data_IF_864892188137
#
_entry.id   IF_864892188137
#
_cell.length_a   1.000
_cell.length_b   1.000
_cell.length_c   1.000
_cell.angle_alpha   90.00
_cell.angle_beta   90.00
_cell.angle_gamma   90.00
#
_symmetry.space_group_name_H-M   'P 1'
#
loop_
_entity.id
_entity.type
_entity.pdbx_description
1 polymer ?
#
# COMPACT_ATOMS: atom_id res chain seq x y z
N UNK A 1 116.34 6.08 -5.57
CA UNK A 1 114.82 5.50 -5.47
C UNK A 1 113.86 6.47 -4.91
N UNK A 2 113.39 6.88 -6.57
CA UNK A 2 112.00 6.29 -6.47
C UNK A 2 110.86 7.09 -5.80
N UNK A 3 109.67 8.17 -6.45
CA UNK A 3 109.22 7.20 -7.46
C UNK A 3 108.31 8.61 -7.38
N UNK A 4 107.89 9.13 -8.72
CA UNK A 4 106.62 9.31 -9.30
C UNK A 4 105.46 10.47 -9.04
N UNK A 5 105.17 11.65 -9.55
CA UNK A 5 103.67 12.38 -9.69
C UNK A 5 103.14 11.27 -10.43
N UNK A 6 101.47 11.23 -10.33
CA UNK A 6 100.67 11.86 -11.16
C UNK A 6 99.14 11.90 -10.04
N UNK A 7 98.48 13.01 -10.64
CA UNK A 7 97.34 13.74 -11.55
C UNK A 7 96.09 12.60 -11.47
N UNK A 8 95.05 13.67 -11.00
CA UNK A 8 93.60 14.03 -11.53
C UNK A 8 93.25 12.39 -11.95
N UNK A 9 91.68 12.85 -11.29
CA UNK A 9 90.39 12.05 -11.93
C UNK A 9 89.34 13.41 -11.40
N UNK A 10 88.63 14.06 -12.51
CA UNK A 10 87.48 15.01 -12.08
C UNK A 10 86.36 13.97 -12.73
N UNK A 11 85.06 13.84 -12.19
CA UNK A 11 83.86 14.05 -12.76
C UNK A 11 82.72 13.63 -12.05
N UNK A 12 81.62 13.35 -11.68
CA UNK A 12 80.88 13.91 -13.18
C UNK A 12 80.22 15.35 -12.86
N UNK A 13 79.85 15.98 -14.07
CA UNK A 13 78.61 17.20 -14.41
C UNK A 13 77.60 15.50 -13.86
N UNK A 14 76.36 15.86 -13.35
CA UNK A 14 75.21 14.99 -13.24
C UNK A 14 73.88 16.09 -13.85
N UNK A 15 73.90 15.48 -14.84
CA UNK A 15 72.91 15.90 -15.68
C UNK A 15 71.41 15.98 -15.14
N UNK A 16 70.49 16.90 -15.46
CA UNK A 16 69.18 16.92 -15.11
C UNK A 16 68.89 15.78 -15.98
N UNK A 17 68.54 15.13 -15.39
CA UNK A 17 67.31 14.07 -15.71
C UNK A 17 66.68 13.74 -14.35
N UNK A 18 65.37 13.90 -14.83
CA UNK A 18 63.73 12.74 -13.68
C UNK A 18 62.45 14.06 -13.89
N UNK A 19 62.95 15.32 -14.58
CA UNK A 19 61.68 15.92 -14.23
C UNK A 19 60.60 15.89 -15.10
N UNK A 20 60.79 14.79 -16.72
CA UNK A 20 59.96 14.95 -17.74
C UNK A 20 59.39 13.29 -17.37
N UNK A 21 60.10 12.36 -16.58
CA UNK A 21 59.74 11.02 -16.41
C UNK A 21 58.37 10.89 -15.31
N UNK A 22 58.59 12.39 -14.15
CA UNK A 22 57.57 12.32 -12.61
C UNK A 22 56.60 12.79 -13.77
N UNK A 23 56.49 13.84 -14.51
CA UNK A 23 55.33 14.09 -15.28
C UNK A 23 54.48 13.25 -15.94
N UNK A 24 55.29 12.12 -17.10
CA UNK A 24 54.61 11.49 -17.44
C UNK A 24 53.69 10.44 -17.03
N UNK A 25 54.35 9.71 -15.76
CA UNK A 25 53.37 9.27 -14.62
C UNK A 25 52.26 9.68 -14.14
N UNK A 26 52.74 10.86 -13.63
CA UNK A 26 51.21 11.71 -13.26
C UNK A 26 50.21 12.16 -14.58
N UNK A 27 50.67 12.37 -15.61
CA UNK A 27 49.89 12.50 -16.96
C UNK A 27 49.21 11.40 -16.81
N UNK A 28 49.73 10.12 -17.40
CA UNK A 28 49.12 8.26 -17.30
C UNK A 28 47.85 8.47 -16.42
N UNK A 29 48.43 8.25 -15.16
CA UNK A 29 47.07 8.08 -13.87
C UNK A 29 45.72 9.07 -14.34
N UNK A 30 46.45 10.33 -14.50
CA UNK A 30 45.24 11.70 -15.14
C UNK A 30 44.32 10.52 -16.34
N UNK A 31 45.16 10.28 -17.32
CA UNK A 31 44.34 9.32 -18.80
C UNK A 31 43.48 8.57 -18.18
N UNK A 32 44.12 7.52 -17.16
CA UNK A 32 43.58 5.77 -16.62
C UNK A 32 42.61 6.61 -16.44
N UNK A 33 42.39 7.34 -15.04
CA UNK A 33 40.95 7.85 -13.94
C UNK A 33 39.84 8.86 -15.00
N UNK A 34 40.44 9.66 -15.82
CA UNK A 34 39.77 10.30 -16.72
C UNK A 34 38.47 9.49 -17.83
N UNK A 35 39.80 7.91 -18.07
CA UNK A 35 39.08 7.12 -19.19
C UNK A 35 38.14 6.05 -18.24
N UNK A 36 38.40 6.35 -17.11
CA UNK A 36 37.41 4.88 -16.49
C UNK A 36 36.17 6.03 -15.27
N UNK A 37 36.53 6.98 -15.49
CA UNK A 37 34.96 8.20 -15.18
C UNK A 37 34.20 8.35 -16.74
N UNK A 38 34.72 8.58 -17.69
CA UNK A 38 33.98 8.54 -18.91
C UNK A 38 33.30 7.09 -19.01
N UNK A 39 34.26 5.99 -18.85
CA UNK A 39 33.67 4.74 -19.60
C UNK A 39 32.44 4.56 -18.32
N UNK A 40 32.44 5.20 -16.69
CA UNK A 40 31.12 4.93 -15.96
C UNK A 40 30.40 5.54 -16.53
N UNK A 41 30.39 6.97 -16.64
CA UNK A 41 29.28 8.09 -17.20
C UNK A 41 28.81 7.52 -18.69
N UNK A 42 29.69 6.89 -19.88
CA UNK A 42 28.70 6.38 -21.14
C UNK A 42 28.21 4.87 -20.67
N UNK A 43 28.51 4.21 -19.73
CA UNK A 43 27.78 3.03 -19.16
C UNK A 43 26.82 3.17 -18.17
N UNK A 44 26.39 4.50 -17.73
CA UNK A 44 25.59 4.95 -17.10
C UNK A 44 24.70 5.82 -18.36
N UNK A 45 24.54 6.28 -19.31
CA UNK A 45 24.06 6.71 -20.04
C UNK A 45 23.65 5.49 -20.90
N UNK A 46 24.21 4.40 -21.32
CA UNK A 46 23.83 4.02 -22.12
C UNK A 46 22.75 2.67 -20.92
N UNK A 47 22.96 2.39 -20.04
CA UNK A 47 21.90 1.77 -18.62
C UNK A 47 20.43 2.96 -18.73
N UNK A 48 20.63 3.94 -18.78
CA UNK A 48 19.50 5.44 -18.96
C UNK A 48 18.99 4.98 -19.87
N UNK A 49 19.60 5.21 -21.56
CA UNK A 49 19.14 4.97 -22.44
C UNK A 49 18.34 3.35 -22.47
N UNK A 50 19.09 2.54 -22.17
CA UNK A 50 18.43 1.30 -22.41
C UNK A 50 16.67 1.20 -21.65
N UNK A 51 17.42 1.79 -20.49
CA UNK A 51 15.50 1.80 -19.52
C UNK A 51 15.19 2.62 -19.97
N UNK A 52 15.51 3.79 -20.30
CA UNK A 52 14.84 4.91 -21.15
C UNK A 52 13.86 3.80 -22.25
N UNK A 53 14.62 3.53 -23.30
CA UNK A 53 14.08 2.92 -24.38
C UNK A 53 13.21 2.05 -24.21
N UNK A 54 13.47 0.82 -22.72
CA UNK A 54 12.60 0.02 -22.80
C UNK A 54 11.29 0.31 -22.19
N UNK A 55 11.28 1.65 -21.23
CA UNK A 55 10.16 2.44 -20.73
C UNK A 55 9.37 2.91 -22.31
N UNK A 56 10.51 3.53 -22.63
CA UNK A 56 9.55 4.66 -23.65
C UNK A 56 8.97 3.74 -24.94
N UNK A 57 9.42 2.32 -25.23
CA UNK A 57 9.32 1.50 -26.19
C UNK A 57 7.59 0.25 -26.07
N UNK A 58 7.51 0.27 -24.58
CA UNK A 58 5.99 0.31 -23.71
C UNK A 58 5.02 1.44 -24.55
N UNK A 59 5.54 2.82 -24.22
CA UNK A 59 4.72 3.70 -24.57
C UNK A 59 4.81 4.97 -26.20
N UNK A 60 5.66 4.03 -26.91
CA UNK A 60 6.04 4.57 -28.37
C UNK A 60 4.48 3.70 -29.18
N UNK A 61 3.92 2.72 -28.60
CA UNK A 61 3.07 2.36 -28.65
C UNK A 61 1.65 3.28 -28.14
N UNK A 62 1.65 4.08 -27.68
CA UNK A 62 0.56 4.47 -27.23
C UNK A 62 -0.48 4.92 -27.67
N UNK A 63 -1.78 3.81 -27.12
CA UNK A 63 -3.05 4.47 -27.31
C UNK A 63 -2.86 5.55 -26.58
N UNK A 64 -3.37 6.83 -27.37
CA UNK A 64 -3.93 8.08 -26.95
C UNK A 64 -4.53 7.84 -25.29
N UNK A 65 -3.84 8.80 -23.98
CA UNK A 65 -4.69 8.66 -22.97
C UNK A 65 -6.67 8.88 -23.86
N UNK A 66 -6.65 7.29 -22.88
CA UNK A 66 -8.20 7.52 -23.39
C UNK A 66 -8.74 8.87 -23.12
N UNK A 67 -10.23 8.94 -23.90
CA UNK A 67 -10.74 10.11 -23.82
C UNK A 67 -11.32 9.57 -22.43
N UNK A 68 -12.04 10.46 -21.64
CA UNK A 68 -12.79 10.30 -20.38
C UNK A 68 -14.02 9.52 -20.83
N UNK A 69 -14.48 8.45 -20.54
CA UNK A 69 -15.73 7.77 -21.27
C UNK A 69 -16.51 8.59 -20.59
N UNK A 70 -17.65 9.04 -21.61
CA UNK A 70 -18.44 9.82 -21.86
C UNK A 70 -19.96 8.90 -20.50
N UNK A 71 -19.73 7.58 -20.26
CA UNK A 71 -20.57 6.97 -19.71
C UNK A 71 -20.20 7.34 -18.30
N UNK A 72 -21.73 7.61 -17.71
CA UNK A 72 -22.00 8.14 -15.82
C UNK A 72 -21.30 6.68 -15.22
N UNK A 73 -20.82 7.13 -14.19
CA UNK A 73 -20.13 5.98 -13.42
C UNK A 73 -20.98 4.84 -13.39
N UNK A 74 -20.21 3.82 -13.38
CA UNK A 74 -21.33 2.48 -13.13
C UNK A 74 -21.16 2.64 -11.71
N UNK A 75 -22.65 2.97 -11.30
CA UNK A 75 -22.59 2.64 -10.26
C UNK A 75 -23.62 1.21 -9.46
N UNK A 76 -23.09 0.13 -8.54
CA UNK A 76 -23.44 -0.54 -8.14
C UNK A 76 -24.40 -0.89 -7.65
N UNK A 77 -25.63 -1.59 -7.78
CA UNK A 77 -26.54 -1.86 -6.39
C UNK A 77 -25.91 -2.20 -4.80
N UNK A 78 -26.27 -1.51 -3.94
CA UNK A 78 -25.73 -1.57 -2.49
C UNK A 78 -26.97 -2.53 -1.98
N UNK A 79 -26.30 -3.18 -0.92
CA UNK A 79 -27.60 -4.22 -0.24
C UNK A 79 -28.01 -3.55 0.54
N UNK A 80 -29.71 -3.80 0.58
CA UNK A 80 -30.13 -2.74 1.68
C UNK A 80 -29.91 -3.22 2.80
N UNK A 81 -29.12 -4.57 3.42
CA UNK A 81 -28.35 -4.54 4.52
C UNK A 81 -27.01 -4.11 5.00
N UNK A 82 -26.56 -3.47 4.20
CA UNK A 82 -25.17 -2.94 4.15
C UNK A 82 -24.92 -1.80 5.14
N UNK A 83 -26.15 -0.99 5.56
CA UNK A 83 -25.84 -0.19 6.43
C UNK A 83 -24.76 0.62 6.84
N UNK A 84 -24.11 0.90 5.75
CA UNK A 84 -22.78 1.73 5.72
C UNK A 84 -22.61 3.12 5.62
N UNK A 85 -21.98 3.65 6.10
CA UNK A 85 -21.66 5.17 6.30
C UNK A 85 -20.69 5.12 4.62
N UNK A 86 -21.10 5.58 3.64
CA UNK A 86 -19.72 6.11 2.66
C UNK A 86 -18.69 6.22 2.98
N UNK A 87 -18.89 7.83 3.53
CA UNK A 87 -17.67 8.86 3.52
C UNK A 87 -17.50 9.42 5.34
N UNK A 88 -16.69 9.79 5.72
CA UNK A 88 -16.45 9.89 7.02
C UNK A 88 -15.10 10.74 7.00
N UNK A 89 -15.18 12.34 7.36
CA UNK A 89 -14.21 13.12 7.29
C UNK A 89 -14.57 13.50 8.51
N UNK A 90 -12.59 13.40 9.08
CA UNK A 90 -11.72 14.13 10.38
C UNK A 90 -11.07 15.41 10.14
N UNK A 91 -12.36 16.33 10.34
CA UNK A 91 -11.73 17.41 10.58
C UNK A 91 -10.45 17.85 11.58
N UNK A 92 -9.84 19.11 11.67
CA UNK A 92 -8.74 19.55 12.54
C UNK A 92 -9.10 19.66 13.92
N UNK A 93 -10.16 19.59 14.07
CA UNK A 93 -11.06 19.19 15.31
C UNK A 93 -10.80 18.04 16.17
N UNK A 94 -10.80 16.90 15.64
CA UNK A 94 -10.73 15.30 15.58
C UNK A 94 -9.68 15.01 16.42
N UNK A 95 -9.89 14.56 17.70
CA UNK A 95 -9.26 14.05 18.62
C UNK A 95 -7.63 13.45 18.26
N UNK A 96 -8.32 12.44 16.78
CA UNK A 96 -6.93 11.75 16.06
C UNK A 96 -5.77 12.79 15.64
N UNK A 97 -6.51 13.80 15.49
CA UNK A 97 -5.11 14.96 14.97
C UNK A 97 -4.07 15.23 15.18
N UNK A 98 -4.57 15.08 16.45
CA UNK A 98 -3.75 15.95 18.24
C UNK A 98 -2.74 14.88 18.61
N UNK A 99 -3.20 13.23 17.76
CA UNK A 99 -1.97 12.61 18.36
C UNK A 99 -0.77 12.77 17.63
N UNK A 100 0.48 12.19 18.39
CA UNK A 100 1.88 12.42 18.50
C UNK A 100 2.26 11.36 17.40
N UNK A 101 1.70 10.13 17.04
CA UNK A 101 1.77 9.11 15.89
C UNK A 101 0.31 8.78 15.75
N UNK A 102 0.39 8.40 14.43
CA UNK A 102 -0.99 7.43 13.93
C UNK A 102 -0.11 6.78 12.60
N UNK A 103 -0.68 5.45 13.38
CA UNK A 103 -0.56 4.34 12.41
C UNK A 103 -1.64 3.49 11.33
N UNK A 104 -1.27 2.99 10.14
CA UNK A 104 -2.25 2.55 9.31
C UNK A 104 -1.73 1.00 9.32
N UNK A 105 -2.62 0.12 9.62
CA UNK A 105 -2.23 -1.37 9.90
C UNK A 105 -3.27 -1.96 8.47
N UNK A 106 -2.10 -2.97 7.95
CA UNK A 106 -3.24 -3.85 7.25
C UNK A 106 -4.02 -4.69 7.14
N UNK A 107 -4.46 -5.70 6.16
CA UNK A 107 -5.42 -6.79 6.81
C UNK A 107 -5.34 -7.71 7.89
N UNK A 108 -6.00 -7.79 8.78
CA UNK A 108 -5.63 -8.51 9.66
C UNK A 108 -6.35 -9.89 9.75
N UNK A 109 -7.83 -10.16 9.33
CA UNK A 109 -8.19 -11.16 9.07
C UNK A 109 -8.32 -12.35 9.88
N UNK A 110 -8.77 -11.97 11.28
CA UNK A 110 -8.91 -12.87 12.72
C UNK A 110 -7.36 -12.78 13.02
N UNK A 111 -6.49 -12.71 12.67
CA UNK A 111 -4.74 -13.02 13.18
C UNK A 111 -4.27 -11.89 14.64
N UNK A 112 -5.58 -12.48 15.91
CA UNK A 112 -4.79 -11.62 16.83
C UNK A 112 -4.14 -11.43 17.48
N UNK A 113 -3.05 -12.89 17.61
CA UNK A 113 -1.98 -12.45 17.99
C UNK A 113 -0.71 -11.81 17.55
N UNK A 114 -0.94 -11.93 16.20
CA UNK A 114 -0.03 -11.07 15.44
C UNK A 114 -0.36 -9.40 15.46
N UNK A 115 -1.52 -9.14 15.53
CA UNK A 115 -2.08 -7.83 15.99
C UNK A 115 -1.49 -7.37 17.37
N UNK A 116 -1.33 -8.28 18.21
CA UNK A 116 -0.90 -7.93 19.33
C UNK A 116 0.42 -7.59 19.43
N UNK A 117 1.23 -8.48 18.64
CA UNK A 117 2.59 -8.32 17.79
C UNK A 117 2.85 -7.20 17.99
N UNK A 118 2.48 -6.91 16.83
CA UNK A 118 2.38 -5.78 16.08
C UNK A 118 2.45 -4.47 16.64
N UNK A 119 1.48 -4.08 17.66
CA UNK A 119 1.10 -3.34 18.67
C UNK A 119 2.33 -2.99 19.99
N UNK A 120 2.64 -4.41 19.57
CA UNK A 120 4.04 -4.17 20.89
C UNK A 120 5.37 -4.09 20.21
N UNK A 121 5.42 -4.17 19.05
CA UNK A 121 6.91 -3.92 17.76
C UNK A 121 6.66 -2.79 17.91
N UNK A 122 5.29 -1.70 17.73
CA UNK A 122 5.22 -0.43 17.21
C UNK A 122 5.26 0.41 18.92
N UNK A 123 5.35 -0.55 19.88
CA UNK A 123 5.85 0.24 21.51
C UNK A 123 4.27 1.46 21.84
N UNK A 124 2.82 0.79 20.69
CA UNK A 124 1.98 1.19 20.90
C UNK A 124 1.33 2.29 22.41
N UNK A 125 0.59 2.97 22.29
CA UNK A 125 0.30 3.89 23.28
C UNK A 125 -0.92 4.68 23.04
N UNK A 126 -1.95 4.15 23.86
CA UNK A 126 -3.10 4.81 23.22
C UNK A 126 -3.53 6.34 23.33
N UNK A 127 -2.55 6.81 24.33
CA UNK A 127 -3.04 8.04 24.97
C UNK A 127 -2.06 9.44 24.13
N UNK A 128 -0.96 8.21 23.30
CA UNK A 128 -0.29 9.30 22.39
C UNK A 128 -0.70 8.90 21.09
N UNK A 129 -1.03 7.80 20.27
CA UNK A 129 -0.77 7.31 18.93
C UNK A 129 -2.64 7.13 18.85
N UNK A 130 -2.46 7.04 17.49
CA UNK A 130 -3.71 6.36 17.04
C UNK A 130 -3.32 5.38 15.95
N UNK A 131 -4.58 4.37 15.83
CA UNK A 131 -4.78 3.57 15.03
C UNK A 131 -5.64 3.69 13.99
N UNK A 132 -5.46 3.36 12.36
CA UNK A 132 -6.19 3.09 11.32
C UNK A 132 -6.32 2.09 10.56
N UNK A 133 -7.26 0.62 10.57
CA UNK A 133 -7.06 -0.55 10.17
C UNK A 133 -7.35 -0.29 8.74
N UNK A 134 -6.96 -0.66 7.81
CA UNK A 134 -7.13 -0.66 6.60
C UNK A 134 -8.64 -1.48 5.96
N UNK A 135 -9.20 -2.37 6.95
CA UNK A 135 -10.66 -3.35 6.64
C UNK A 135 -9.92 -4.47 6.87
N UNK A 136 -10.72 -5.52 6.38
CA UNK A 136 -10.07 -6.40 6.28
C UNK A 136 -10.19 -7.51 7.90
N UNK A 137 -10.50 -7.00 9.09
CA UNK A 137 -10.51 -7.42 10.41
C UNK A 137 -11.17 -8.97 10.71
N UNK A 138 -11.99 -9.38 9.98
CA UNK A 138 -12.81 -10.57 9.83
C UNK A 138 -12.10 -11.36 8.60
N UNK A 139 -12.63 -12.34 8.98
CA UNK A 139 -12.67 -13.60 8.23
C UNK A 139 -11.39 -14.57 7.74
N UNK A 140 -11.38 -15.53 7.26
CA UNK A 140 -10.10 -16.11 6.72
C UNK A 140 -9.19 -17.24 8.20
N UNK A 141 -8.69 -15.86 8.89
CA UNK A 141 -8.05 -16.30 9.86
C UNK A 141 -8.79 -17.07 11.60
N UNK A 142 -7.61 -17.51 12.61
CA UNK A 142 -8.62 -18.09 13.26
C UNK A 142 -9.45 -16.86 14.51
N UNK A 143 -9.33 -16.23 14.55
CA UNK A 143 -10.40 -14.97 15.70
C UNK A 143 -10.34 -14.17 15.62
N UNK A 144 -12.07 -13.64 14.39
CA UNK A 144 -11.98 -12.45 14.16
C UNK A 144 -12.81 -11.81 15.17
N UNK A 145 -13.47 -11.88 16.18
CA UNK A 145 -14.29 -11.49 17.20
C UNK A 145 -13.67 -10.93 18.33
N UNK A 146 -11.86 -11.39 18.20
CA UNK A 146 -10.84 -11.22 19.10
C UNK A 146 -10.25 -10.02 18.54
N UNK A 147 -9.97 -9.87 17.09
CA UNK A 147 -9.07 -8.61 16.60
C UNK A 147 -10.35 -7.68 16.73
N UNK A 148 -12.00 -7.88 15.95
CA UNK A 148 -12.95 -6.94 16.42
C UNK A 148 -12.81 -6.12 17.87
N UNK A 149 -12.79 -6.83 19.16
CA UNK A 149 -13.17 -6.59 20.19
C UNK A 149 -11.58 -5.94 20.62
N UNK A 150 -10.71 -6.41 20.28
CA UNK A 150 -9.50 -6.06 20.50
C UNK A 150 -9.23 -4.07 19.94
N UNK A 151 -9.41 -3.73 18.58
CA UNK A 151 -9.59 -2.95 17.84
C UNK A 151 -10.68 -1.55 18.87
N UNK A 152 -11.75 -2.19 19.15
CA UNK A 152 -12.74 -1.33 20.47
C UNK A 152 -12.06 -0.88 21.81
N UNK A 153 -11.08 -2.22 22.24
CA UNK A 153 -10.38 -1.99 23.59
C UNK A 153 -8.98 -0.34 23.07
N UNK A 154 -8.71 -0.68 22.22
CA UNK A 154 -7.93 0.54 21.92
C UNK A 154 -8.33 1.66 21.51
N UNK A 155 -9.53 1.64 20.84
CA UNK A 155 -10.10 2.79 19.85
C UNK A 155 -9.66 3.17 19.21
N UNK A 156 -9.24 1.89 18.06
CA UNK A 156 -8.32 1.85 16.64
C UNK A 156 -9.99 2.83 15.82
N UNK A 157 -9.52 3.14 14.91
CA UNK A 157 -10.50 3.62 13.82
C UNK A 157 -10.25 2.45 12.62
N UNK A 158 -10.98 2.46 11.74
CA UNK A 158 -11.03 1.43 10.52
C UNK A 158 -11.81 1.88 9.06
N UNK A 159 -11.40 1.45 8.29
CA UNK A 159 -12.13 1.50 7.09
C UNK A 159 -12.87 0.32 7.23
N UNK A 160 -13.53 -0.20 6.22
CA UNK A 160 -15.00 -0.80 5.47
C UNK A 160 -13.88 -1.86 4.85
N UNK A 161 -13.72 -3.46 5.34
CA UNK A 161 -13.41 -4.21 4.70
C UNK A 161 -14.09 -4.99 3.84
N UNK A 162 -14.24 -5.96 2.56
CA UNK A 162 -15.17 -6.30 1.56
C UNK A 162 -15.22 -7.77 2.50
N UNK A 163 -14.03 -8.26 3.42
CA UNK A 163 -14.93 -9.40 4.40
C UNK A 163 -15.69 -8.43 5.60
N UNK A 164 -15.87 -7.90 6.29
CA UNK A 164 -16.65 -6.90 6.86
C UNK A 164 -17.75 -6.52 6.70
N UNK A 165 -17.68 -6.25 5.62
CA UNK A 165 -19.15 -5.50 4.90
C UNK A 165 -20.04 -7.27 4.58
N UNK A 166 -19.49 -7.98 4.07
CA UNK A 166 -20.41 -9.46 4.71
C UNK A 166 -20.71 -9.97 5.61
N UNK A 167 -19.74 -10.14 6.39
CA UNK A 167 -20.22 -10.37 8.11
C UNK A 167 -21.47 -9.31 8.76
N UNK A 168 -21.05 -7.34 7.98
CA UNK A 168 -22.13 -7.01 8.64
C UNK A 168 -23.64 -7.24 7.43
N UNK A 169 -23.73 -7.18 6.32
CA UNK A 169 -24.84 -7.99 5.53
C UNK A 169 -25.28 -8.82 6.27
N UNK A 170 -24.81 -9.95 6.29
CA UNK A 170 -25.54 -11.11 7.54
C UNK A 170 -26.07 -10.93 8.40
N UNK A 171 -25.05 -9.90 9.31
CA UNK A 171 -25.98 -9.82 10.66
C UNK A 171 -26.94 -9.10 10.77
N UNK A 172 -27.22 -7.34 9.69
CA UNK A 172 -28.04 -7.25 9.18
C UNK A 172 -29.35 -7.82 9.20
N UNK A 173 -28.91 -8.76 8.27
CA UNK A 173 -29.83 -9.48 7.33
C UNK A 173 -30.88 -10.27 8.56
N UNK A 174 -30.08 -10.93 9.24
CA UNK A 174 -30.38 -11.54 11.07
C UNK A 174 -31.23 -11.03 11.77
N UNK A 175 -30.47 -9.14 11.81
CA UNK A 175 -31.24 -8.30 12.91
C UNK A 175 -32.81 -7.70 12.36
N UNK A 176 -33.13 -7.86 11.23
CA UNK A 176 -34.19 -7.74 10.03
C UNK A 176 -34.68 -8.85 10.27
N UNK A 177 -35.03 -9.77 10.05
CA UNK A 177 -35.67 -11.24 9.35
C UNK A 177 -35.79 -12.07 10.21
N UNK A 178 -34.80 -12.01 11.68
CA UNK A 178 -34.72 -13.55 12.39
C UNK A 178 -33.63 -14.47 11.77
N UNK A 179 -32.71 -15.07 12.99
CA UNK A 179 -32.01 -16.12 12.78
C UNK A 179 -32.59 -17.13 11.88
N UNK A 180 -34.03 -17.40 12.10
CA UNK A 180 -34.70 -18.33 11.20
C UNK A 180 -34.71 -18.06 9.36
N UNK A 181 -35.14 -17.12 9.15
CA UNK A 181 -34.37 -16.72 7.96
C UNK A 181 -33.31 -16.34 7.35
N UNK A 182 -32.11 -16.96 8.08
CA UNK A 182 -30.92 -17.55 7.43
C UNK A 182 -30.53 -19.14 7.58
N UNK A 183 -32.13 -19.95 6.94
CA UNK A 183 -31.76 -21.17 6.76
C UNK A 183 -32.98 -21.28 6.04
N UNK A 184 -33.20 -22.08 4.34
CA UNK A 184 -34.05 -22.95 3.97
C UNK A 184 -33.96 -22.05 2.32
N UNK A 185 -32.97 -21.02 2.27
CA UNK A 185 -32.74 -21.29 0.92
C UNK A 185 -31.22 -21.34 1.04
N UNK A 186 -30.29 -21.22 -0.19
CA UNK A 186 -28.60 -21.01 -0.19
C UNK A 186 -28.16 -19.87 -0.47
N UNK A 187 -28.93 -18.88 -0.54
CA UNK A 187 -28.81 -17.47 -0.91
C UNK A 187 -29.17 -16.30 -0.15
N UNK A 188 -28.82 -15.19 0.49
CA UNK A 188 -29.43 -14.07 0.89
C UNK A 188 -30.14 -13.60 -0.16
N UNK A 189 -31.62 -13.35 -0.09
CA UNK A 189 -32.16 -12.44 -0.74
C UNK A 189 -31.91 -10.74 -0.66
N UNK A 190 -31.23 -10.10 -1.51
CA UNK A 190 -30.50 -8.78 -0.96
C UNK A 190 -30.48 -8.52 -2.38
N UNK A 191 -31.58 -8.27 -3.50
CA UNK A 191 -31.65 -8.19 -4.68
C UNK A 191 -30.38 -8.44 -5.61
N UNK A 192 -30.37 -7.22 -6.43
CA UNK A 192 -29.21 -7.57 -7.67
C UNK A 192 -27.59 -6.71 -7.57
N UNK A 193 -27.33 -7.26 -5.96
CA UNK A 193 -25.93 -6.99 -5.82
C UNK A 193 -24.72 -7.68 -6.36
N UNK A 194 -23.32 -6.87 -6.70
CA UNK A 194 -22.31 -7.23 -6.97
C UNK A 194 -21.56 -8.74 -6.81
N UNK A 195 -22.31 -8.80 -5.60
CA UNK A 195 -21.35 -9.81 -4.25
C UNK A 195 -22.46 -10.80 -3.54
N UNK A 196 -23.47 -11.32 -4.77
CA UNK A 196 -24.26 -11.96 -3.46
C UNK A 196 -23.76 -12.99 -2.74
N UNK A 197 -24.79 -13.26 -1.10
CA UNK A 197 -24.06 -14.02 -0.32
C UNK A 197 -24.64 -15.51 -0.27
N UNK A 198 -23.99 -16.49 0.01
CA UNK A 198 -24.59 -17.92 0.37
C UNK A 198 -24.60 -17.95 1.54
N UNK A 199 -25.78 -18.76 2.65
CA UNK A 199 -25.86 -18.66 3.63
C UNK A 199 -24.54 -20.49 4.12
N UNK A 200 -24.34 -20.49 4.82
CA UNK A 200 -23.53 -21.89 5.86
C UNK A 200 -22.03 -21.44 5.32
N UNK A 201 -21.79 -20.35 4.93
CA UNK A 201 -20.01 -20.04 5.02
C UNK A 201 -19.17 -19.30 6.74
N UNK A 202 -18.11 -18.89 6.50
CA UNK A 202 -17.29 -18.64 7.84
C UNK A 202 -18.38 -17.08 7.79
N UNK A 203 -18.70 -15.96 7.09
CA UNK A 203 -18.98 -15.27 7.46
C UNK A 203 -20.49 -15.19 8.41
N UNK A 204 -21.33 -16.01 8.03
CA UNK A 204 -22.51 -16.37 8.73
C UNK A 204 -21.64 -16.46 10.10
N UNK A 205 -20.71 -17.73 10.33
CA UNK A 205 -20.62 -17.95 11.89
C UNK A 205 -20.23 -16.78 12.44
N UNK A 206 -19.26 -16.51 11.72
CA UNK A 206 -18.85 -14.79 12.66
C UNK A 206 -19.94 -13.93 13.09
N UNK A 207 -20.82 -13.58 12.10
CA UNK A 207 -21.84 -12.68 11.85
C UNK A 207 -23.14 -13.29 13.28
N UNK A 208 -23.36 -14.05 13.10
CA UNK A 208 -24.09 -14.88 14.42
C UNK A 208 -23.49 -14.65 15.62
N UNK A 209 -21.90 -14.95 15.94
CA UNK A 209 -21.60 -14.91 16.95
C UNK A 209 -21.31 -13.42 17.56
N UNK A 210 -21.52 -12.29 16.66
CA UNK A 210 -21.57 -10.58 17.34
C UNK A 210 -22.40 -10.13 18.54
N UNK A 211 -21.76 -9.39 18.90
CA UNK A 211 -22.39 -9.16 19.94
C UNK A 211 -23.01 -7.76 19.38
N UNK A 212 -23.78 -6.85 19.92
CA UNK A 212 -24.87 -5.58 19.14
C UNK A 212 -22.95 -4.45 19.30
N UNK A 213 -22.38 -4.77 19.98
CA UNK A 213 -21.26 -3.79 20.37
C UNK A 213 -20.55 -4.26 19.52
N UNK A 214 -19.89 -5.40 19.31
CA UNK A 214 -18.87 -5.69 18.19
C UNK A 214 -19.64 -5.73 16.46
N UNK A 215 -21.27 -5.50 16.23
CA UNK A 215 -21.71 -4.82 15.15
C UNK A 215 -21.42 -3.47 14.86
N UNK A 216 -21.73 -2.81 16.38
CA UNK A 216 -21.89 -1.91 15.73
C UNK A 216 -20.45 -0.83 15.69
N UNK A 217 -19.41 -1.19 16.25
CA UNK A 217 -17.73 -1.14 15.65
C UNK A 217 -17.69 -1.66 14.29
N UNK A 218 -17.91 -2.24 13.56
CA UNK A 218 -17.76 -2.97 12.44
C UNK A 218 -18.76 -1.89 11.55
N UNK A 219 -19.60 -1.51 11.76
CA UNK A 219 -20.88 -0.66 10.89
C UNK A 219 -20.23 0.61 11.04
N UNK A 220 -19.74 0.75 12.31
CA UNK A 220 -18.93 2.58 11.93
C UNK A 220 -17.69 2.68 11.34
N UNK A 221 -16.83 1.56 10.87
CA UNK A 221 -16.13 1.87 9.87
C UNK A 221 -16.68 2.59 8.84
N UNK A 222 -16.09 3.45 8.41
CA UNK A 222 -16.84 3.91 6.42
C UNK A 222 -15.89 3.31 5.31
N UNK A 223 -16.54 3.22 4.50
CA UNK A 223 -16.04 3.16 3.26
C UNK A 223 -15.07 3.92 2.85
N UNK A 224 -14.96 4.96 2.61
CA UNK A 224 -13.93 6.63 2.65
C UNK A 224 -13.44 7.00 4.39
N UNK A 225 -11.98 6.79 4.75
CA UNK A 225 -12.22 8.04 5.16
C UNK A 225 -11.28 9.10 5.01
N UNK A 226 -11.36 10.24 5.33
CA UNK A 226 -11.20 11.32 4.81
C UNK A 226 -10.33 12.84 5.51
N UNK A 227 -8.81 12.41 6.05
CA UNK A 227 -8.54 13.38 6.71
C UNK A 227 -7.56 14.40 6.04
N UNK A 228 -8.27 15.50 6.05
CA UNK A 228 -7.71 16.60 5.17
C UNK A 228 -5.88 16.80 5.96
N UNK A 229 -6.48 17.33 6.94
CA UNK A 229 -4.62 17.65 7.72
C UNK A 229 -3.65 16.76 7.35
N UNK A 230 -3.89 15.56 6.77
CA UNK A 230 -2.87 14.38 6.48
C UNK A 230 -2.66 14.36 5.27
N UNK A 231 -3.44 14.88 4.27
CA UNK A 231 -4.02 15.44 2.79
C UNK A 231 -4.00 13.79 2.52
N UNK A 232 -4.72 13.00 3.37
CA UNK A 232 -4.42 11.99 2.92
C UNK A 232 -6.31 10.95 2.64
N UNK A 233 -6.31 10.19 1.96
CA UNK A 233 -7.93 8.99 1.89
C UNK A 233 -7.05 7.61 2.71
N UNK A 234 -8.51 6.90 3.39
CA UNK A 234 -8.40 5.75 3.29
C UNK A 234 -9.22 4.91 3.61
N UNK A 235 -8.86 3.97 2.47
CA UNK A 235 -9.82 3.21 1.78
C UNK A 235 -9.18 1.48 1.77
N UNK A 236 -10.55 0.38 1.68
CA UNK A 236 -9.94 -0.91 1.81
C UNK A 236 -9.15 -1.30 0.14
N UNK A 237 -9.72 -1.32 -0.37
CA UNK A 237 -9.21 -1.69 -2.18
C UNK A 237 -8.53 -0.79 -2.82
N UNK A 238 -9.75 0.13 -3.10
CA UNK A 238 -8.53 1.81 -4.14
C UNK A 238 -9.57 2.76 -4.13
N UNK A 239 -9.06 3.82 -5.36
CA UNK A 239 -10.09 4.90 -5.63
C UNK A 239 -10.47 4.66 -7.53
N UNK A 240 -11.44 4.85 -7.72
CA UNK A 240 -11.44 5.27 -9.14
C UNK A 240 -10.70 6.44 -9.88
N UNK A 241 -9.79 6.48 -10.07
CA UNK A 241 -8.94 7.37 -10.56
C UNK A 241 -9.59 8.35 -11.85
N UNK A 242 -10.52 8.22 -12.34
CA UNK A 242 -11.45 8.84 -13.60
C UNK A 242 -12.62 9.59 -12.69
N UNK A 243 -12.75 8.92 -11.32
CA UNK A 243 -14.12 9.67 -10.19
C UNK A 243 -13.20 11.17 -9.42
N UNK A 244 -13.37 12.68 -9.89
CA UNK A 244 -12.29 13.52 -9.71
C UNK A 244 -13.19 13.80 -8.17
N UNK A 245 -14.41 13.23 -8.15
CA UNK A 245 -15.32 13.24 -6.57
C UNK A 245 -15.25 12.19 -5.78
N UNK A 246 -14.41 12.41 -4.87
CA UNK A 246 -14.65 11.49 -4.03
C UNK A 246 -16.21 10.94 -3.51
N UNK A 247 -17.04 11.56 -3.28
CA UNK A 247 -18.33 11.51 -3.09
C UNK A 247 -19.42 10.55 -4.19
N UNK A 248 -18.81 10.73 -5.34
CA UNK A 248 -19.04 10.01 -6.72
C UNK A 248 -18.38 8.60 -6.44
N UNK A 249 -17.66 7.98 -6.07
CA UNK A 249 -17.16 6.74 -5.69
C UNK A 249 -17.87 5.61 -5.90
N UNK A 250 -17.97 5.01 -6.09
CA UNK A 250 -18.88 3.52 -6.07
C UNK A 250 -17.90 2.50 -4.69
N UNK A 251 -18.90 2.49 -3.82
CA UNK A 251 -19.04 1.74 -2.66
C UNK A 251 -17.67 0.61 -2.64
N UNK A 252 -18.77 -0.29 -3.60
CA UNK A 252 -18.25 -1.53 -3.95
C UNK A 252 -17.20 -1.56 -4.58
N UNK A 253 -16.83 -0.78 -5.54
CA UNK A 253 -15.52 -0.80 -6.12
C UNK A 253 -14.43 -0.08 -5.05
N UNK A 254 -14.61 0.93 -4.22
CA UNK A 254 -13.25 1.18 -2.98
C UNK A 254 -13.12 0.11 -2.12
N UNK A 255 -14.34 -0.81 -1.94
CA UNK A 255 -13.51 -2.08 -1.14
C UNK A 255 -13.20 -3.29 -2.00
N UNK A 256 -13.18 -3.54 -3.70
CA UNK A 256 -13.34 -4.75 -4.37
C UNK A 256 -11.85 -4.31 -5.25
N UNK A 257 -11.45 -3.38 -6.11
CA UNK A 257 -10.87 -3.07 -6.84
C UNK A 257 -9.27 -3.35 -6.80
N UNK A 258 -8.93 -3.91 -7.64
CA UNK A 258 -7.37 -4.43 -7.81
C UNK A 258 -6.84 -3.83 -9.30
N UNK A 259 -7.28 -4.47 -10.12
CA UNK A 259 -6.73 -3.24 -11.50
C UNK A 259 -7.91 -2.64 -11.91
N UNK A 260 -7.38 -2.11 -13.06
CA UNK A 260 -7.93 -1.25 -14.16
C UNK A 260 -7.89 -2.39 -15.85
N UNK A 261 -9.22 -2.01 -15.93
CA UNK A 261 -8.87 -3.49 -17.29
C UNK A 261 -8.25 -2.54 -18.66
N UNK A 262 -8.39 -3.38 -19.91
CA UNK A 262 -8.27 -2.86 -21.26
C UNK A 262 -9.61 -1.88 -21.33
N UNK A 263 -10.57 -1.94 -20.94
CA UNK A 263 -11.68 -1.49 -21.20
C UNK A 263 -11.73 0.07 -20.57
N UNK A 264 -10.93 0.29 -19.57
CA UNK A 264 -10.92 1.44 -18.66
C UNK A 264 -11.92 1.14 -17.54
N UNK A 265 -12.18 -0.03 -17.49
CA UNK A 265 -13.08 -0.31 -15.93
C UNK A 265 -12.15 -0.90 -15.18
N UNK A 266 -12.63 -0.69 -13.71
CA UNK A 266 -11.94 -1.09 -12.56
C UNK A 266 -12.83 -2.77 -12.37
N UNK A 267 -12.33 -3.55 -11.91
CA UNK A 267 -12.04 -5.04 -11.60
C UNK A 267 -11.40 -5.69 -10.41
N UNK A 268 -12.19 -6.16 -9.69
CA UNK A 268 -12.16 -7.07 -8.36
C UNK A 268 -10.55 -8.31 -8.65
N UNK A 269 -10.68 -8.52 -9.80
CA UNK A 269 -9.51 -9.41 -10.28
C UNK A 269 -8.10 -8.75 -11.10
N UNK A 270 -7.01 -9.28 -10.20
CA UNK A 270 -5.46 -8.97 -10.30
C UNK A 270 -5.34 -9.61 -11.52
N UNK A 271 -5.76 -10.16 -12.93
CA UNK A 271 -5.07 -10.78 -13.44
C UNK A 271 -5.59 -10.66 -15.34
N UNK A 272 -6.18 -9.09 -15.06
CA UNK A 272 -6.97 -8.52 -16.48
C UNK A 272 -6.31 -6.97 -16.65
N UNK A 273 -6.04 -6.24 -16.47
CA UNK A 273 -5.49 -5.31 -16.32
C UNK A 273 -4.21 -3.91 -15.69
N UNK A 274 -3.93 -3.41 -15.19
CA UNK A 274 -3.08 -2.18 -14.82
C UNK A 274 -3.71 -1.92 -13.45
N UNK A 275 -2.68 -2.31 -12.29
CA UNK A 275 -2.70 -1.99 -10.83
C UNK A 275 -3.40 -0.66 -10.70
N UNK A 276 -4.92 -0.42 -10.34
CA UNK A 276 -5.58 1.08 -9.77
C UNK A 276 -4.52 2.06 -9.47
N UNK A 277 -3.47 1.60 -8.48
CA UNK A 277 -2.47 2.00 -7.94
C UNK A 277 -1.57 2.94 -8.96
N UNK A 278 -0.76 2.40 -9.82
CA UNK A 278 -0.20 3.07 -10.75
C UNK A 278 -1.20 4.20 -11.72
N UNK A 279 -2.26 4.20 -12.04
CA UNK A 279 -3.22 4.95 -12.22
C UNK A 279 -2.94 6.19 -11.98
N UNK A 280 -3.87 5.82 -10.72
CA UNK A 280 -3.97 7.08 -9.42
C UNK A 280 -2.36 7.84 -9.29
N UNK A 281 -1.13 7.03 -9.40
CA UNK A 281 0.14 7.74 -8.96
C UNK A 281 0.66 8.67 -10.13
N UNK A 282 0.28 7.86 -11.46
CA UNK A 282 0.33 8.71 -13.25
C UNK A 282 -0.81 10.01 -12.74
N UNK A 283 -1.80 10.03 -12.36
CA UNK A 283 -2.40 10.78 -12.57
C UNK A 283 -2.15 12.33 -11.41
N UNK A 284 -1.70 12.29 -10.42
CA UNK A 284 -1.27 13.18 -9.31
C UNK A 284 -0.83 13.91 -10.08
N UNK A 285 -1.08 15.30 -9.86
CA UNK A 285 0.17 16.46 -9.91
C UNK A 285 0.71 16.91 -8.90
N UNK A 286 1.95 17.93 -8.67
CA UNK A 286 2.49 18.03 -7.48
C UNK A 286 1.30 19.52 -6.93
N UNK A 287 0.05 19.71 -7.12
CA UNK A 287 -0.11 21.13 -6.35
C UNK A 287 -1.82 20.41 -6.11
N UNK A 288 -2.27 18.82 -6.62
CA UNK A 288 -3.25 18.35 -6.19
C UNK A 288 -3.61 16.75 -5.39
N UNK A 289 -2.19 16.87 -5.38
CA UNK A 289 -1.86 15.17 -4.63
C UNK A 289 -2.58 15.04 -3.45
N UNK A 290 -3.26 13.69 -3.54
CA UNK A 290 -3.57 13.33 -2.53
C UNK A 290 -3.13 11.63 -2.26
N UNK A 291 -2.55 11.79 -0.63
CA UNK A 291 -1.98 9.72 -0.44
C UNK A 291 -3.23 9.06 -0.18
N UNK A 292 -3.16 7.89 -0.86
CA UNK A 292 -4.01 7.10 -0.43
C UNK A 292 -3.35 5.41 0.10
N UNK A 293 -4.06 5.35 1.45
CA UNK A 293 -3.68 4.13 2.25
C UNK A 293 -4.43 2.81 2.02
N UNK A 294 -4.25 2.04 1.94
CA UNK A 294 -5.20 0.76 1.23
C UNK A 294 -4.60 -0.64 1.78
N UNK A 295 -5.50 -1.50 2.15
CA UNK A 295 -4.97 -2.86 1.77
C UNK A 295 -5.49 -3.91 1.14
N UNK A 296 -6.34 -4.88 1.24
CA UNK A 296 -6.93 -5.75 0.02
C UNK A 296 -5.86 -6.50 -0.78
N UNK A 297 -4.95 -6.15 -1.25
CA UNK A 297 -3.96 -6.40 -2.09
C UNK A 297 -2.86 -7.32 -1.91
N UNK A 298 -3.36 -8.65 -1.09
CA UNK A 298 -2.13 -9.29 -0.38
C UNK A 298 -1.68 -9.94 -1.68
N UNK A 299 -2.05 -10.15 -2.98
CA UNK A 299 -1.16 -10.82 -3.80
C UNK A 299 -0.17 -9.81 -4.43
N UNK A 300 0.21 -8.62 -4.20
CA UNK A 300 0.90 -7.53 -4.40
C UNK A 300 2.08 -7.71 -3.06
N UNK A 301 1.69 -7.50 -1.74
CA UNK A 301 2.25 -7.56 -0.71
C UNK A 301 2.22 -6.18 -0.36
N UNK A 302 3.14 -5.69 0.67
CA UNK A 302 3.53 -4.75 0.80
C UNK A 302 4.02 -3.27 -0.57
N UNK A 303 3.21 -2.54 -0.95
CA UNK A 303 3.06 -1.64 -2.16
C UNK A 303 3.39 -0.43 -1.87
N UNK A 304 4.62 0.53 -1.78
CA UNK A 304 4.95 1.90 -1.49
C UNK A 304 5.22 2.12 -3.03
N UNK A 305 4.12 3.81 -2.97
CA UNK A 305 4.65 4.38 -4.03
C UNK A 305 4.61 6.08 -3.96
N UNK A 306 4.59 6.70 -5.02
CA UNK A 306 4.86 8.56 -4.42
C UNK A 306 3.34 8.69 -3.59
N UNK A 307 2.31 8.01 -3.69
CA UNK A 307 1.14 8.81 -3.69
C UNK A 307 0.03 7.72 -2.65
N UNK A 308 0.48 6.60 -3.11
CA UNK A 308 -0.14 5.03 -2.53
C UNK A 308 0.55 4.31 -2.05
N UNK A 309 -0.13 3.94 -0.69
CA UNK A 309 0.68 2.77 0.37
C UNK A 309 -0.14 2.12 0.33
N UNK A 310 -0.07 0.77 -0.20
CA UNK A 310 -0.53 -0.57 -0.05
C UNK A 310 -0.05 -1.33 1.12
N UNK A 311 -0.93 -1.58 2.40
CA UNK A 311 0.31 -2.55 3.80
C UNK A 311 -0.32 -3.57 3.70
N UNK A 312 -1.40 -3.73 2.87
CA UNK A 312 -1.71 -5.69 3.30
C UNK A 312 -0.36 -6.44 2.65
N UNK A 313 0.42 -6.76 3.12
CA UNK A 313 1.17 -7.60 3.91
C UNK A 313 0.75 -9.48 3.40
N UNK A 314 -0.18 -9.76 3.28
CA UNK A 314 -0.55 -10.67 3.54
C UNK A 314 -0.80 -11.86 4.65
N UNK A 315 -0.56 -11.31 6.15
CA UNK A 315 -0.57 -11.75 7.04
C UNK A 315 -1.34 -13.24 7.69
N UNK A 316 -2.44 -13.21 7.23
CA UNK A 316 -3.60 -14.62 7.47
C UNK A 316 -2.54 -15.94 6.12
N UNK A 317 -1.77 -15.35 5.66
CA UNK A 317 -1.25 -16.08 4.49
C UNK A 317 0.26 -16.91 4.78
N UNK A 318 0.61 -17.09 6.11
CA UNK A 318 1.74 -16.97 6.47
C UNK A 318 2.77 -15.78 6.50
N UNK A 319 2.76 -14.49 5.77
CA UNK A 319 3.71 -13.48 5.44
C UNK A 319 3.43 -12.84 6.89
N UNK A 320 3.34 -11.41 6.92
CA UNK A 320 3.76 -10.56 7.59
C UNK A 320 2.67 -9.46 7.53
N UNK A 321 2.32 -8.89 9.37
CA UNK A 321 1.48 -7.85 9.45
C UNK A 321 2.51 -6.55 9.62
N UNK A 322 1.70 -5.51 9.05
CA UNK A 322 2.35 -4.05 8.81
C UNK A 322 1.38 -2.85 9.18
N UNK A 323 2.53 -2.25 9.81
CA UNK A 323 2.02 -0.91 10.46
C UNK A 323 3.17 0.37 9.73
N UNK A 324 2.80 1.49 8.71
CA UNK A 324 3.10 2.65 8.70
C UNK A 324 2.84 3.52 9.43
N UNK A 325 3.87 4.23 9.93
CA UNK A 325 3.39 5.29 10.80
C UNK A 325 2.94 6.84 9.70
N UNK A 326 2.30 7.51 9.49
CA UNK A 326 1.85 8.36 8.94
C UNK A 326 2.77 9.44 8.41
N UNK A 327 3.07 10.00 9.73
CA UNK A 327 4.48 11.39 9.23
C UNK A 327 5.76 10.95 8.80
N UNK A 328 6.47 9.52 8.96
CA UNK A 328 7.63 9.57 9.07
C UNK A 328 7.73 8.59 7.90
N UNK A 329 6.55 7.92 7.85
CA UNK A 329 6.28 6.50 6.52
C UNK A 329 7.37 4.87 7.13
N UNK A 330 7.85 5.32 8.44
CA UNK A 330 8.37 4.24 9.24
C UNK A 330 7.32 3.12 9.28
N UNK A 331 8.19 2.21 8.63
CA UNK A 331 7.53 0.44 8.18
C UNK A 331 7.92 -0.29 9.57
N UNK A 332 6.96 -0.73 10.62
CA UNK A 332 6.78 -2.00 11.17
C UNK A 332 6.39 -3.04 10.88
N UNK A 333 6.93 -4.65 11.08
CA UNK A 333 6.04 -5.74 10.62
C UNK A 333 6.55 -7.06 11.21
N UNK A 334 5.73 -7.67 11.32
CA UNK A 334 5.89 -8.90 12.25
C UNK A 334 5.46 -10.25 11.80
N UNK A 335 5.75 -10.99 11.60
CA UNK A 335 5.79 -12.65 10.77
C UNK A 335 4.42 -13.08 11.55
N UNK A 336 3.96 -13.61 10.43
CA UNK A 336 3.03 -14.37 10.61
C UNK A 336 2.42 -15.44 10.80
N UNK A 337 1.86 -16.30 11.66
CA UNK A 337 2.08 -17.42 11.17
C UNK A 337 0.08 -17.88 9.91
N UNK A 338 0.95 -18.92 9.02
CA UNK A 338 -0.25 -19.34 7.58
C UNK A 338 -1.72 -20.21 8.37
N UNK A 339 -2.28 -19.10 8.15
CA UNK A 339 -3.80 -19.52 8.40
C UNK A 339 -4.69 -20.00 7.35
N UNK A 340 -4.29 -19.80 5.87
CA UNK A 340 -4.82 -19.94 4.74
C UNK A 340 -3.74 -19.97 3.71
N UNK A 341 -4.45 -20.65 2.89
CA UNK A 341 -2.86 -21.49 1.16
C UNK A 341 -3.38 -20.28 0.01
#
# INVERSE_FOLDING_TARGET
MAEEKPISVGNPIAISEDDDFVELKRSRRKWCIGGLVVGIICLAAVIFGIVWAVTHKKYANGSAPATPSTAAPKTNHVSPYANMSKIVTYDANSPMVNKARVFVIGDIHGCVDEFNQLLTAINYNATNDQIILAGDLTATGPDSIGVIRRAQQIGALCVRGNHDDKVIRMRTYENVNGAASMSGTSVMDEGPVPDPLNFGNDHQQIATNLTDSDYAYLQSCPVIMDIPSFNAYFVHGGLDPTVPNINDQDPYSVMNVRDINSDGDLTSSHKSGDPWSDEWNQAQNSTTSKNVYYGHAANRGLNLQTWTFGVDSGCVYGRQLTAIELHSHNITQVSCKKYAS
#
